data_IF_090082815505
#
_entry.id   IF_090082815505
#
_cell.length_a   1.000
_cell.length_b   1.000
_cell.length_c   1.000
_cell.angle_alpha   90.00
_cell.angle_beta   90.00
_cell.angle_gamma   90.00
#
_symmetry.space_group_name_H-M   'P 1'
#
loop_
_entity.id
_entity.type
_entity.pdbx_description
1 polymer ?
#
# COMPACT_ATOMS: atom_id res chain seq x y z
N UNK A 1 -19.51 -7.08 -19.85
CA UNK A 1 -19.14 -7.61 -18.78
C UNK A 1 -19.87 -6.88 -17.95
N UNK A 2 -21.22 -6.49 -16.69
CA UNK A 2 -21.57 -6.29 -15.79
C UNK A 2 -21.11 -6.84 -14.78
N UNK A 3 -20.44 -6.05 -13.85
CA UNK A 3 -20.12 -6.09 -12.43
C UNK A 3 -21.12 -6.74 -11.46
N UNK A 4 -21.14 -7.82 -11.44
CA UNK A 4 -22.32 -8.55 -10.17
C UNK A 4 -22.62 -7.64 -9.46
N UNK A 5 -23.47 -7.61 -8.37
CA UNK A 5 -24.17 -7.04 -7.80
C UNK A 5 -22.99 -7.21 -6.23
N UNK A 6 -22.75 -8.21 -5.91
CA UNK A 6 -21.82 -8.74 -5.11
C UNK A 6 -20.66 -8.15 -4.71
N UNK A 7 -19.92 -7.85 -5.95
CA UNK A 7 -18.64 -6.99 -6.44
C UNK A 7 -18.94 -6.15 -6.23
N UNK A 8 -20.01 -5.27 -6.55
CA UNK A 8 -19.71 -3.61 -6.04
C UNK A 8 -20.38 -3.80 -4.74
N UNK A 9 -20.75 -4.71 -3.68
CA UNK A 9 -21.13 -4.53 -2.31
C UNK A 9 -19.64 -4.71 -1.76
N UNK A 10 -18.80 -5.70 -2.20
CA UNK A 10 -17.29 -5.87 -2.13
C UNK A 10 -16.47 -4.58 -2.13
N UNK A 11 -16.31 -3.82 -3.28
CA UNK A 11 -16.11 -2.46 -3.51
C UNK A 11 -16.89 -1.65 -2.60
N UNK A 12 -17.75 -1.56 -2.18
CA UNK A 12 -17.73 -0.31 -1.44
C UNK A 12 -17.80 -0.23 -0.27
N UNK A 13 -17.47 -1.63 0.33
CA UNK A 13 -17.44 -2.35 1.85
C UNK A 13 -15.77 -2.01 1.76
N UNK A 14 -14.83 -2.40 1.12
CA UNK A 14 -13.54 -2.23 0.66
C UNK A 14 -13.10 -0.92 0.50
N UNK A 15 -13.54 0.36 0.58
CA UNK A 15 -13.42 1.64 0.38
C UNK A 15 -14.13 1.98 1.89
N UNK A 16 -14.46 1.90 2.95
CA UNK A 16 -15.20 1.99 3.83
C UNK A 16 -14.54 1.68 4.83
N UNK A 17 -13.87 0.44 4.74
CA UNK A 17 -12.75 -0.53 5.39
C UNK A 17 -11.62 0.27 5.68
N UNK A 18 -11.02 0.27 4.28
CA UNK A 18 -9.90 1.36 4.24
C UNK A 18 -9.92 2.80 4.62
N UNK A 19 -10.67 3.56 4.16
CA UNK A 19 -11.08 4.68 5.00
C UNK A 19 -11.36 4.79 5.98
N UNK A 20 -12.07 3.93 6.91
CA UNK A 20 -11.86 3.50 8.28
C UNK A 20 -11.16 3.53 9.54
N UNK A 21 -9.90 2.59 8.53
CA UNK A 21 -8.62 2.00 9.01
C UNK A 21 -7.59 3.06 8.96
N UNK A 22 -7.51 3.94 7.80
CA UNK A 22 -7.13 5.52 8.05
C UNK A 22 -7.63 6.39 9.18
N UNK A 23 -8.42 6.66 9.29
CA UNK A 23 -9.18 7.01 10.48
C UNK A 23 -8.89 6.91 11.80
N UNK A 24 -8.98 5.78 11.80
CA UNK A 24 -8.49 5.25 13.04
C UNK A 24 -7.28 5.29 13.74
N UNK A 25 -6.48 5.39 12.51
CA UNK A 25 -5.02 5.51 12.45
C UNK A 25 -4.88 6.45 12.58
N UNK A 26 -5.40 7.63 12.18
CA UNK A 26 -4.63 8.92 12.77
C UNK A 26 -5.35 9.66 14.12
N UNK A 27 -6.70 8.88 14.14
CA UNK A 27 -7.01 9.65 15.88
C UNK A 27 -6.52 8.67 16.68
N UNK A 28 -6.52 7.61 16.65
CA UNK A 28 -5.32 6.54 17.48
C UNK A 28 -3.54 7.47 17.59
N UNK A 29 -3.49 8.19 16.66
CA UNK A 29 -2.10 8.79 17.04
C UNK A 29 -2.05 9.87 17.22
N UNK A 30 -3.33 10.81 16.66
CA UNK A 30 -3.51 12.00 17.25
C UNK A 30 -4.04 11.66 19.04
N UNK A 31 -4.23 10.78 19.49
CA UNK A 31 -5.22 10.72 21.15
C UNK A 31 -3.84 10.51 21.94
N UNK A 32 -3.04 9.36 21.32
CA UNK A 32 -1.62 9.01 21.63
C UNK A 32 -0.46 9.56 22.13
N UNK A 33 0.42 10.37 21.07
CA UNK A 33 1.18 11.52 20.82
C UNK A 33 0.64 13.12 21.29
N UNK A 34 0.88 13.85 22.16
CA UNK A 34 0.68 15.22 21.98
C UNK A 34 0.94 15.90 20.66
N UNK A 35 0.13 15.82 20.02
CA UNK A 35 0.74 16.40 18.56
C UNK A 35 0.59 17.75 18.73
N UNK A 36 0.93 18.73 19.46
CA UNK A 36 1.06 20.21 18.74
C UNK A 36 2.34 20.20 17.94
N UNK A 37 3.17 19.93 18.36
CA UNK A 37 4.75 19.85 17.74
C UNK A 37 4.81 19.12 16.57
N UNK A 38 4.17 17.82 16.12
CA UNK A 38 4.70 17.22 14.75
C UNK A 38 3.83 18.02 13.64
N UNK A 39 4.47 17.67 12.84
CA UNK A 39 4.07 18.65 11.10
C UNK A 39 2.84 17.66 10.34
N UNK A 40 1.88 18.14 10.31
CA UNK A 40 0.57 17.24 9.62
C UNK A 40 0.99 16.17 8.86
N UNK A 41 1.87 16.21 7.45
CA UNK A 41 2.43 15.00 6.92
C UNK A 41 3.17 14.25 7.23
N UNK A 42 3.67 14.17 8.55
CA UNK A 42 4.16 13.19 9.30
C UNK A 42 3.31 12.25 9.86
N UNK A 43 2.18 12.62 10.04
CA UNK A 43 1.15 12.15 11.23
C UNK A 43 0.51 11.49 9.52
N UNK A 44 0.52 11.66 8.33
CA UNK A 44 -0.66 11.01 7.27
C UNK A 44 0.49 10.42 7.25
N UNK A 45 2.04 10.45 7.00
CA UNK A 45 3.04 9.50 6.62
C UNK A 45 2.76 7.88 7.53
N UNK A 46 2.58 8.08 8.62
CA UNK A 46 3.09 7.25 9.07
C UNK A 46 1.79 6.51 9.17
N UNK A 47 0.15 6.96 8.99
CA UNK A 47 -0.72 6.49 8.32
C UNK A 47 -0.72 5.60 7.21
N UNK A 48 -0.65 6.12 6.27
CA UNK A 48 -0.26 5.20 4.98
C UNK A 48 0.70 4.11 5.42
N UNK A 49 2.03 4.36 5.98
CA UNK A 49 2.89 2.94 6.19
C UNK A 49 1.78 1.93 7.08
N UNK A 50 1.46 2.67 8.33
CA UNK A 50 0.56 1.28 8.83
C UNK A 50 -0.56 0.95 8.23
N UNK A 51 -1.47 1.25 7.34
CA UNK A 51 -2.18 0.69 6.43
C UNK A 51 -1.66 -0.10 5.74
N UNK A 52 -0.73 0.02 4.85
CA UNK A 52 0.30 -0.94 4.34
C UNK A 52 0.99 -1.86 4.53
N UNK A 53 1.21 -1.97 6.29
CA UNK A 53 1.93 -3.22 6.90
C UNK A 53 0.80 -3.98 7.07
N UNK A 54 -0.92 -3.54 7.12
CA UNK A 54 -1.71 -4.15 7.34
C UNK A 54 -1.96 -4.77 6.53
N UNK A 55 -2.07 -4.67 5.03
CA UNK A 55 -2.05 -5.15 4.20
C UNK A 55 -1.52 -5.92 3.13
N UNK A 56 0.16 -5.92 3.99
CA UNK A 56 1.05 -6.65 3.70
C UNK A 56 0.68 -8.36 4.36
N UNK A 57 0.51 -7.94 5.94
CA UNK A 57 0.11 -8.90 6.89
C UNK A 57 -0.83 -9.62 6.23
N UNK A 58 -2.15 -8.93 5.85
CA UNK A 58 -3.20 -9.78 5.26
C UNK A 58 -3.01 -10.45 4.31
N UNK A 59 -2.24 -10.27 3.19
CA UNK A 59 -1.71 -10.56 2.49
C UNK A 59 -0.82 -11.80 2.71
N UNK A 60 -0.46 -11.67 3.49
CA UNK A 60 0.56 -12.95 4.03
C UNK A 60 -0.05 -14.04 4.47
N UNK A 61 -1.21 -13.69 5.33
CA UNK A 61 -1.90 -14.72 5.69
C UNK A 61 -2.98 -15.40 4.65
N UNK A 62 -3.56 -14.30 4.16
CA UNK A 62 -4.25 -15.18 2.68
C UNK A 62 -3.28 -15.76 1.79
N UNK A 63 -2.26 -16.04 1.21
CA UNK A 63 -1.46 -16.49 0.60
C UNK A 63 -0.87 -17.45 0.92
N UNK A 64 -1.18 -17.58 3.04
CA UNK A 64 -0.62 -19.14 3.42
C UNK A 64 -1.85 -20.22 3.62
N UNK A 65 -2.97 -19.35 4.36
CA UNK A 65 -4.03 -19.93 4.01
C UNK A 65 -4.48 -20.60 2.63
N UNK A 66 -4.70 -20.29 1.80
CA UNK A 66 -4.57 -20.92 0.23
C UNK A 66 -4.11 -21.89 0.27
N UNK A 67 -2.59 -21.57 0.19
CA UNK A 67 -1.63 -22.77 0.02
C UNK A 67 -1.99 -24.03 1.25
N UNK A 68 -2.07 -23.78 2.16
CA UNK A 68 -2.85 -24.87 3.14
C UNK A 68 -3.86 -25.42 2.37
N UNK A 69 -4.94 -25.24 2.20
CA UNK A 69 -6.63 -25.41 2.30
C UNK A 69 -6.53 -26.04 0.68
N UNK A 70 -5.30 -25.43 -0.38
CA UNK A 70 -5.38 -26.26 -1.99
C UNK A 70 -4.16 -27.45 -1.89
N UNK A 71 -4.01 -28.03 -0.77
CA UNK A 71 -2.90 -28.99 -0.73
C UNK A 71 -1.82 -28.51 -1.42
N UNK A 72 -0.88 -27.56 -1.37
CA UNK A 72 0.09 -26.79 -2.70
C UNK A 72 -0.28 -26.93 -3.56
N UNK A 73 -1.37 -27.22 -4.05
CA UNK A 73 -2.28 -27.07 -5.40
C UNK A 73 -2.95 -26.04 -6.12
N UNK A 74 -2.18 -24.72 -6.13
CA UNK A 74 -2.93 -23.63 -6.05
C UNK A 74 -3.37 -23.47 -7.61
N UNK A 75 -2.54 -23.55 -8.42
CA UNK A 75 -2.78 -23.90 -9.98
C UNK A 75 -4.10 -24.40 -10.22
N UNK A 76 -4.57 -25.97 -9.60
CA UNK A 76 -5.60 -26.45 -10.13
C UNK A 76 -6.57 -26.49 -9.76
N UNK A 77 -6.46 -25.97 -8.04
CA UNK A 77 -7.61 -25.21 -7.05
C UNK A 77 -8.23 -24.53 -7.45
N UNK A 78 -9.46 -24.48 -7.12
CA UNK A 78 -10.02 -23.17 -7.01
C UNK A 78 -10.02 -22.69 -5.91
N UNK A 79 -9.62 -21.45 -5.38
CA UNK A 79 -9.30 -20.41 -4.30
C UNK A 79 -10.47 -18.98 -3.92
N UNK A 80 -11.97 -19.63 -3.95
CA UNK A 80 -12.90 -18.41 -3.86
C UNK A 80 -12.49 -16.95 -3.09
N UNK A 81 -11.44 -17.46 -2.11
CA UNK A 81 -10.65 -16.08 -1.40
C UNK A 81 -9.49 -15.45 -1.87
N UNK A 82 -9.03 -15.89 -2.88
CA UNK A 82 -8.04 -14.95 -3.74
C UNK A 82 -8.58 -14.53 -4.53
N UNK A 83 -9.96 -14.51 -5.51
CA UNK A 83 -10.51 -14.07 -6.18
C UNK A 83 -10.87 -12.53 -4.95
N UNK A 84 -11.47 -12.84 -3.94
CA UNK A 84 -12.17 -12.02 -3.26
C UNK A 84 -11.42 -10.81 -2.56
N UNK A 85 -10.02 -11.22 -2.40
CA UNK A 85 -9.00 -10.53 -1.48
C UNK A 85 -8.50 -9.91 -2.93
N UNK A 86 -8.38 -10.25 -4.34
CA UNK A 86 -7.76 -9.48 -5.12
C UNK A 86 -8.01 -8.08 -5.10
N UNK A 87 -9.85 -8.38 -5.06
CA UNK A 87 -10.49 -7.00 -5.14
C UNK A 87 -10.10 -6.13 -4.43
N UNK A 88 -9.90 -6.43 -2.47
CA UNK A 88 -9.34 -5.50 -1.66
C UNK A 88 -8.09 -4.94 -2.10
N UNK A 89 -7.07 -5.48 -2.42
CA UNK A 89 -5.95 -5.24 -2.88
C UNK A 89 -6.04 -4.20 -4.15
N UNK A 90 -6.77 -4.52 -5.01
CA UNK A 90 -7.11 -3.47 -6.47
C UNK A 90 -7.36 -2.36 -5.40
N UNK A 91 -8.33 -2.07 -4.78
CA UNK A 91 -9.31 -0.75 -3.91
C UNK A 91 -8.12 -0.11 -2.91
N UNK A 92 -7.12 -1.11 -2.39
CA UNK A 92 -5.84 -0.68 -1.40
C UNK A 92 -4.79 0.19 -2.35
N UNK A 93 -4.44 -0.68 -4.06
CA UNK A 93 -3.68 0.38 -4.99
C UNK A 93 -4.15 1.80 -4.52
N UNK A 94 -5.43 1.68 -5.23
CA UNK A 94 -6.05 3.63 -5.39
C UNK A 94 -5.94 4.01 -4.02
N UNK A 95 -6.17 3.43 -2.73
CA UNK A 95 -6.45 4.17 -2.05
C UNK A 95 -4.92 4.60 -1.67
N UNK A 96 -3.90 3.78 -1.62
CA UNK A 96 -2.45 4.21 -1.51
C UNK A 96 -1.92 5.22 -2.07
N UNK A 97 -2.15 5.68 -3.59
CA UNK A 97 -2.49 7.01 -4.67
C UNK A 97 -2.88 8.14 -4.29
N UNK A 98 -4.16 7.96 -3.30
CA UNK A 98 -4.82 9.03 -2.58
C UNK A 98 -3.99 9.48 -0.99
N UNK A 99 -3.57 8.29 -0.83
CA UNK A 99 -2.54 8.50 0.72
C UNK A 99 -1.21 9.55 0.44
N UNK A 100 -0.81 8.98 -0.74
CA UNK A 100 0.73 9.70 -1.06
C UNK A 100 0.49 10.90 -1.60
N UNK A 101 -1.06 11.51 -2.23
CA UNK A 101 -0.99 12.43 -2.66
C UNK A 101 -1.07 13.28 -1.40
N UNK A 102 -1.85 13.45 -0.42
CA UNK A 102 -2.71 13.80 1.09
C UNK A 102 -1.20 14.17 1.41
N UNK A 103 -0.14 12.90 1.90
CA UNK A 103 1.28 13.56 2.39
C UNK A 103 1.92 14.47 1.37
N UNK A 104 1.58 14.67 0.31
CA UNK A 104 2.79 15.24 -0.96
C UNK A 104 2.10 17.03 -0.59
N UNK A 105 0.80 16.69 -0.62
CA UNK A 105 -0.27 17.93 -0.27
C UNK A 105 0.26 18.53 0.86
N UNK A 106 0.39 17.86 1.61
CA UNK A 106 0.35 18.66 3.29
C UNK A 106 1.97 19.06 3.44
N UNK A 107 3.32 18.21 2.81
CA UNK A 107 4.15 18.54 2.81
C UNK A 107 4.78 19.87 1.71
N UNK A 108 3.98 20.42 1.01
CA UNK A 108 4.03 21.49 0.25
C UNK A 108 3.42 22.73 0.98
N UNK A 109 2.37 22.45 1.43
CA UNK A 109 1.75 23.65 2.36
C UNK A 109 1.26 24.21 1.34
N UNK A 110 0.57 23.68 0.22
CA UNK A 110 0.38 23.90 -1.06
C UNK A 110 -0.80 24.70 -1.09
N UNK A 111 -0.84 25.91 -1.48
CA UNK A 111 -2.12 26.92 -1.59
C UNK A 111 -2.33 27.68 -2.85
N UNK A 112 -2.07 26.75 -3.71
CA UNK A 112 -2.09 27.21 -5.53
C UNK A 112 -2.93 26.31 -6.52
N UNK A 113 -3.13 26.00 -7.45
CA UNK A 113 -4.40 25.61 -8.40
C UNK A 113 -4.64 24.52 -7.97
N UNK A 114 -5.41 23.29 -8.18
CA UNK A 114 -5.55 21.80 -8.20
C UNK A 114 -4.45 21.13 -9.17
N UNK A 115 -4.76 21.71 -10.50
CA UNK A 115 -4.30 21.52 -11.37
C UNK A 115 -2.71 21.45 -11.10
N UNK A 116 -1.99 22.41 -11.25
CA UNK A 116 -1.01 22.61 -10.79
C UNK A 116 -0.05 21.74 -9.70
N UNK A 117 -0.91 21.52 -8.27
CA UNK A 117 -0.63 20.22 -7.49
C UNK A 117 -0.73 19.02 -7.93
N UNK A 118 -1.67 18.39 -8.85
CA UNK A 118 -1.30 17.12 -9.42
C UNK A 118 -1.01 17.42 -10.71
N UNK A 119 -0.43 17.82 -11.23
CA UNK A 119 1.04 18.23 -12.19
C UNK A 119 2.20 17.43 -11.63
N UNK A 120 2.40 18.53 -10.33
CA UNK A 120 3.74 18.32 -9.39
C UNK A 120 3.60 16.83 -9.07
N UNK A 121 2.76 16.75 -8.37
CA UNK A 121 2.75 15.40 -7.76
C UNK A 121 2.93 14.14 -8.65
N UNK A 122 2.10 14.21 -9.56
CA UNK A 122 2.76 13.02 -11.05
C UNK A 122 3.80 13.14 -11.30
N UNK A 123 4.76 14.10 -11.36
CA UNK A 123 6.33 14.51 -12.09
C UNK A 123 6.67 13.67 -11.13
N UNK A 124 7.06 14.23 -9.50
CA UNK A 124 7.38 13.78 -8.81
C UNK A 124 7.35 12.44 -7.78
N UNK A 125 6.11 11.58 -7.99
CA UNK A 125 5.97 10.67 -7.35
C UNK A 125 5.77 9.84 -9.15
N UNK A 126 6.19 10.17 -10.41
CA UNK A 126 5.96 9.70 -11.59
C UNK A 126 5.89 7.80 -10.97
N UNK A 127 7.21 7.50 -10.86
CA UNK A 127 7.75 5.80 -10.81
C UNK A 127 6.40 5.22 -9.90
N UNK A 128 6.32 5.62 -8.72
CA UNK A 128 5.39 5.41 -7.51
C UNK A 128 3.75 5.46 -8.43
N UNK A 129 3.17 6.34 -8.97
CA UNK A 129 1.98 6.30 -9.67
C UNK A 129 2.06 4.72 -10.59
N UNK A 130 3.10 5.06 -11.42
CA UNK A 130 3.17 4.31 -12.93
C UNK A 130 2.95 2.65 -12.26
N UNK A 131 3.63 2.39 -11.02
CA UNK A 131 4.15 1.39 -10.15
C UNK A 131 2.71 0.46 -9.73
N UNK A 132 1.79 1.80 -9.33
CA UNK A 132 0.61 1.04 -8.99
C UNK A 132 -0.32 0.93 -9.63
N UNK A 133 -0.20 1.67 -10.52
CA UNK A 133 -1.47 1.71 -11.92
C UNK A 133 -1.16 0.78 -12.62
N UNK A 134 -0.10 0.25 -12.78
CA UNK A 134 0.38 -0.62 -13.69
C UNK A 134 0.07 -2.45 -12.72
N UNK A 135 0.51 -2.34 -11.48
CA UNK A 135 0.12 -3.37 -10.52
C UNK A 135 -2.00 -3.52 -10.81
N UNK A 136 -2.42 -2.22 -10.21
CA UNK A 136 -3.60 -2.12 -10.51
C UNK A 136 -4.14 -2.47 -12.06
N UNK A 137 -3.44 -2.32 -13.09
CA UNK A 137 -4.32 -2.81 -14.35
C UNK A 137 -3.77 -4.15 -15.11
N UNK A 138 -2.24 -4.63 -14.55
CA UNK A 138 -1.93 -5.88 -14.90
C UNK A 138 -2.42 -6.79 -14.58
N UNK A 139 -2.11 -6.51 -12.87
CA UNK A 139 -2.56 -7.60 -11.67
C UNK A 139 -3.61 -8.57 -12.07
N UNK A 140 -5.19 -7.82 -12.16
CA UNK A 140 -5.96 -8.78 -12.71
C UNK A 140 -5.96 -9.90 -14.15
N UNK A 141 -5.64 -9.27 -14.84
CA UNK A 141 -5.20 -9.68 -16.63
C UNK A 141 -4.22 -10.96 -15.94
N UNK A 142 -3.24 -10.68 -15.67
CA UNK A 142 -1.98 -11.25 -14.82
C UNK A 142 -2.58 -12.89 -14.23
N UNK A 143 -3.57 -12.84 -13.34
CA UNK A 143 -3.82 -13.81 -12.37
C UNK A 143 -4.84 -14.62 -13.24
N UNK A 144 -5.52 -14.36 -14.39
CA UNK A 144 -6.44 -15.28 -14.78
C UNK A 144 -5.97 -15.62 -15.69
N UNK A 145 -4.74 -14.99 -16.77
CA UNK A 145 -3.73 -15.74 -17.30
C UNK A 145 -3.05 -16.86 -17.30
N UNK A 146 -2.57 -16.38 -15.93
CA UNK A 146 -1.63 -17.51 -14.75
C UNK A 146 -2.21 -18.47 -14.49
N UNK A 147 -3.20 -19.11 -15.09
CA UNK A 147 -3.62 -20.14 -14.80
C UNK A 147 -3.47 -21.64 -15.26
N UNK A 148 -2.31 -21.19 -16.09
CA UNK A 148 -1.78 -22.03 -17.25
C UNK A 148 0.32 -22.03 -17.06
N UNK A 149 0.33 -21.82 -15.88
CA UNK A 149 1.78 -21.54 -15.55
C UNK A 149 2.99 -22.04 -16.15
N UNK A 150 3.86 -21.86 -17.06
CA UNK A 150 5.77 -22.58 -17.40
C UNK A 150 6.81 -21.56 -16.61
N UNK A 151 7.90 -22.31 -16.26
CA UNK A 151 8.64 -22.15 -15.65
C UNK A 151 9.24 -20.60 -16.10
N UNK A 152 8.96 -19.65 -16.89
CA UNK A 152 9.37 -18.18 -16.90
C UNK A 152 8.08 -17.23 -15.87
N UNK A 153 7.29 -17.92 -15.78
CA UNK A 153 6.35 -16.76 -14.58
C UNK A 153 7.08 -17.08 -12.93
N UNK A 154 7.54 -18.49 -12.79
CA UNK A 154 8.57 -18.37 -11.34
C UNK A 154 9.67 -17.25 -11.64
N UNK A 155 9.98 -17.48 -12.69
CA UNK A 155 11.08 -15.89 -12.60
C UNK A 155 10.46 -14.15 -12.47
N UNK A 156 9.63 -14.17 -13.53
CA UNK A 156 8.42 -13.09 -13.32
C UNK A 156 7.93 -12.62 -11.57
N UNK A 157 7.72 -13.76 -10.79
CA UNK A 157 7.04 -13.76 -9.97
C UNK A 157 8.63 -13.24 -8.76
N UNK A 158 9.68 -14.05 -8.83
CA UNK A 158 10.87 -13.81 -8.10
C UNK A 158 11.47 -12.56 -8.97
N UNK A 159 11.56 -12.02 -9.59
CA UNK A 159 11.93 -10.76 -10.38
C UNK A 159 10.91 -9.43 -9.60
N UNK A 160 9.83 -9.57 -9.36
CA UNK A 160 8.53 -8.70 -8.48
C UNK A 160 9.07 -8.77 -6.89
N UNK A 161 9.11 -10.03 -6.70
CA UNK A 161 9.45 -10.22 -5.10
C UNK A 161 10.72 -9.30 -4.47
N UNK A 162 12.05 -10.00 -6.00
CA UNK A 162 13.11 -8.99 -5.46
C UNK A 162 13.35 -7.38 -5.56
N UNK A 163 12.48 -7.22 -6.66
CA UNK A 163 12.22 -5.47 -6.62
C UNK A 163 11.30 -5.17 -5.40
N UNK A 164 10.58 -5.82 -4.88
CA UNK A 164 9.76 -5.68 -3.56
C UNK A 164 10.67 -5.67 -2.28
N UNK A 165 11.24 -6.34 -2.87
CA UNK A 165 12.46 -6.59 -1.31
C UNK A 165 13.56 -5.69 -1.08
N UNK A 166 13.89 -5.21 -2.31
CA UNK A 166 14.99 -3.87 -2.59
C UNK A 166 14.39 -3.04 -2.27
N UNK A 167 13.31 -2.71 -2.84
CA UNK A 167 12.21 -1.68 -2.01
C UNK A 167 12.05 -1.01 -0.77
N UNK A 168 11.91 -2.37 -0.15
CA UNK A 168 11.65 -2.68 1.41
C UNK A 168 12.72 -2.29 2.11
N UNK A 169 13.71 -3.05 1.57
CA UNK A 169 15.23 -2.49 2.08
C UNK A 169 15.46 -1.03 2.14
N UNK A 170 15.14 -0.38 1.12
CA UNK A 170 15.66 1.15 1.28
C UNK A 170 14.85 2.10 1.58
N UNK A 171 13.60 1.60 2.07
CA UNK A 171 12.56 2.28 2.95
C UNK A 171 12.42 2.20 5.07
N UNK A 172 13.29 0.66 4.94
CA UNK A 172 13.77 0.12 6.00
C UNK A 172 15.08 1.11 6.45
N UNK A 173 15.97 1.32 5.63
CA UNK A 173 17.15 2.05 5.54
C UNK A 173 16.38 3.61 5.85
N UNK A 174 15.87 3.71 5.49
CA UNK A 174 15.73 5.16 5.45
C UNK A 174 14.56 5.30 7.41
N UNK A 175 13.90 4.58 7.50
CA UNK A 175 13.30 4.68 8.74
C UNK A 175 14.37 4.48 9.74
N UNK A 176 15.50 3.91 10.14
CA UNK A 176 16.68 3.64 10.29
C UNK A 176 17.53 5.16 10.60
N UNK A 177 17.36 5.43 9.39
CA UNK A 177 18.15 6.92 9.11
C UNK A 177 18.04 8.07 10.09
N UNK A 178 16.46 8.23 10.24
CA UNK A 178 15.08 9.02 10.87
C UNK A 178 15.33 8.80 12.33
N UNK A 179 15.46 7.27 12.83
CA UNK A 179 15.71 7.08 14.31
C UNK A 179 16.93 7.27 14.29
N UNK A 180 18.20 6.87 13.84
CA UNK A 180 19.04 7.61 14.54
C UNK A 180 19.31 9.33 14.07
N UNK A 181 19.35 10.06 13.31
CA UNK A 181 18.93 11.26 13.54
C UNK A 181 18.19 11.50 14.67
N UNK A 182 17.46 11.09 15.26
CA UNK A 182 16.46 11.39 16.39
C UNK A 182 17.45 11.45 17.80
N UNK A 183 18.01 10.39 17.90
CA UNK A 183 18.64 9.88 19.05
C UNK A 183 20.11 11.21 18.96
N UNK A 184 21.03 10.71 17.86
CA UNK A 184 21.61 11.90 18.03
C UNK A 184 21.89 13.87 17.74
N UNK A 185 20.49 13.51 18.11
CA UNK A 185 19.67 15.36 18.41
C UNK A 185 19.56 15.78 19.91
N UNK A 186 19.27 14.53 20.73
CA UNK A 186 19.53 14.34 22.15
C UNK A 186 20.34 14.20 22.81
N UNK A 187 21.38 13.64 22.17
CA UNK A 187 22.58 13.96 22.62
C UNK A 187 23.11 15.35 22.88
N UNK A 188 23.10 15.55 21.35
CA UNK A 188 23.47 17.00 21.54
C UNK A 188 22.77 17.91 22.41
N UNK A 189 21.69 17.84 23.41
CA UNK A 189 21.45 18.81 24.31
C UNK A 189 21.09 18.74 25.56
N UNK A 190 22.16 17.18 25.63
CA UNK A 190 22.18 16.95 27.10
C UNK A 190 23.60 17.37 27.61
N UNK A 191 24.21 17.61 27.20
CA UNK A 191 25.54 18.39 27.04
C UNK A 191 25.52 20.17 27.12
#
# INVERSE_FOLDING_TARGET
MFMGWKTMLGVALGTCVLHTLHTVTLNTFKSGIGTSSIPEWKILLVAEEMVATVNALMAVAVGWYTVNRTGHDIINARAPLIYDWTWLVLLYFVYDIWAMYRVHAAKLEYRGSLLERVRDFVRVKRLLIVHHVAITLLGGPVALVLAKIPWYCHTGNVLMLALQLHWFALMARGAVRVLRSGDARQDIKEE
#
